data_IF_949165345737
#
_entry.id   IF_949165345737
#
_cell.length_a   1.000
_cell.length_b   1.000
_cell.length_c   1.000
_cell.angle_alpha   90.00
_cell.angle_beta   90.00
_cell.angle_gamma   90.00
#
_symmetry.space_group_name_H-M   'P 1'
#
loop_
_entity.id
_entity.type
_entity.pdbx_description
1 polymer ?
#
# COMPACT_ATOMS: atom_id res chain seq x y z
N UNK A 1 22.63 26.28 -3.38
CA UNK A 1 21.46 25.57 -4.45
C UNK A 1 20.97 27.02 -5.67
N UNK A 2 21.22 26.95 -6.89
CA UNK A 2 20.82 27.76 -7.65
C UNK A 2 19.12 26.79 -7.63
N UNK A 3 17.95 27.41 -7.44
CA UNK A 3 16.89 27.76 -7.97
C UNK A 3 16.73 28.11 -9.21
N UNK A 4 16.96 27.67 -10.79
CA UNK A 4 16.68 27.85 -12.06
C UNK A 4 15.00 27.49 -11.97
N UNK A 5 14.58 28.86 -11.83
CA UNK A 5 13.12 29.07 -12.64
C UNK A 5 13.21 28.24 -13.53
N UNK A 6 11.84 26.74 -14.13
CA UNK A 6 11.98 26.92 -15.38
C UNK A 6 9.92 27.39 -15.87
N UNK A 7 9.90 27.33 -17.19
CA UNK A 7 8.66 27.66 -16.68
C UNK A 7 8.15 26.88 -18.38
N UNK A 8 6.25 26.45 -18.21
CA UNK A 8 6.10 25.14 -18.84
C UNK A 8 5.22 26.54 -20.05
N UNK A 9 4.74 25.80 -21.33
CA UNK A 9 3.87 26.38 -22.09
C UNK A 9 2.54 25.84 -21.96
N UNK A 10 1.74 25.92 -21.72
CA UNK A 10 0.26 25.42 -21.93
C UNK A 10 -0.26 25.66 -23.40
N UNK A 11 -0.27 24.35 -24.23
CA UNK A 11 -0.68 24.71 -26.00
C UNK A 11 -1.99 23.43 -26.02
N UNK A 12 -2.86 24.03 -26.63
CA UNK A 12 -4.20 23.40 -27.40
C UNK A 12 -4.18 23.66 -28.88
N UNK A 13 -4.36 22.33 -29.27
CA UNK A 13 -4.36 22.52 -30.04
C UNK A 13 -3.14 23.29 -31.48
N UNK A 14 -1.92 23.41 -30.50
CA UNK A 14 -1.06 24.07 -31.39
C UNK A 14 -0.73 25.67 -31.01
N UNK A 15 -1.86 26.24 -30.22
CA UNK A 15 -2.00 27.59 -29.60
C UNK A 15 -1.71 27.92 -28.43
N UNK A 16 -0.56 28.64 -28.13
CA UNK A 16 -0.48 28.48 -26.62
C UNK A 16 -1.05 29.70 -26.10
N UNK A 17 -1.82 28.92 -25.41
CA UNK A 17 -3.41 29.39 -24.13
C UNK A 17 -2.29 30.53 -22.75
N UNK A 18 -1.32 29.55 -22.53
CA UNK A 18 -0.44 30.36 -21.53
C UNK A 18 0.91 29.73 -21.14
N UNK A 19 1.63 30.68 -20.08
CA UNK A 19 3.21 29.95 -19.30
C UNK A 19 2.93 30.18 -18.20
N UNK A 20 3.12 28.80 -17.68
CA UNK A 20 3.25 28.79 -16.25
C UNK A 20 4.77 28.77 -15.50
N UNK A 21 5.17 29.69 -14.73
CA UNK A 21 6.07 30.03 -14.23
C UNK A 21 6.20 28.60 -12.93
N UNK A 22 7.08 27.88 -13.21
CA UNK A 22 7.61 26.86 -12.29
C UNK A 22 8.80 27.26 -11.28
N UNK A 23 7.92 27.45 -10.42
CA UNK A 23 8.94 27.60 -9.22
C UNK A 23 9.19 26.45 -8.70
N UNK A 24 10.55 26.56 -7.94
CA UNK A 24 11.04 25.58 -7.02
C UNK A 24 10.04 24.43 -6.60
N UNK A 25 9.08 25.35 -5.91
CA UNK A 25 8.35 24.80 -4.86
C UNK A 25 7.28 24.60 -5.27
N UNK A 26 6.42 24.42 -6.65
CA UNK A 26 5.72 23.68 -7.38
C UNK A 26 6.48 22.46 -8.65
N UNK A 27 7.94 22.15 -8.12
CA UNK A 27 8.36 20.97 -9.04
C UNK A 27 7.79 19.61 -8.68
N UNK A 28 7.22 19.24 -7.76
CA UNK A 28 6.54 18.06 -7.48
C UNK A 28 5.14 17.90 -7.77
N UNK A 29 4.52 19.00 -8.10
CA UNK A 29 3.15 19.37 -8.88
C UNK A 29 3.39 19.27 -10.08
N UNK A 30 4.10 19.81 -10.34
CA UNK A 30 4.54 19.29 -12.37
C UNK A 30 4.68 18.04 -12.75
N UNK A 31 5.67 17.32 -12.10
CA UNK A 31 5.77 15.80 -12.21
C UNK A 31 4.15 14.90 -12.06
N UNK A 32 3.69 15.50 -10.56
CA UNK A 32 2.34 14.83 -11.23
C UNK A 32 1.65 15.19 -11.91
N UNK A 33 1.59 16.46 -12.84
CA UNK A 33 0.97 17.16 -13.69
C UNK A 33 1.48 16.37 -14.82
N UNK A 34 2.58 16.17 -15.43
CA UNK A 34 2.95 15.92 -17.03
C UNK A 34 2.30 14.47 -16.78
N UNK A 35 2.68 13.61 -15.72
CA UNK A 35 1.98 12.35 -15.85
C UNK A 35 0.48 11.97 -16.06
N UNK A 36 0.14 12.95 -15.80
CA UNK A 36 -1.51 13.16 -16.04
C UNK A 36 -1.90 13.05 -17.45
N UNK A 37 -1.25 14.17 -17.70
CA UNK A 37 -1.02 14.49 -19.35
C UNK A 37 -0.56 13.38 -20.28
N UNK A 38 0.28 13.03 -19.63
CA UNK A 38 0.73 11.78 -20.66
C UNK A 38 -0.24 10.80 -20.44
N UNK A 39 -1.10 9.80 -19.29
CA UNK A 39 -1.99 8.96 -19.40
C UNK A 39 -2.94 9.66 -19.95
N UNK A 40 -3.50 10.77 -19.96
CA UNK A 40 -5.03 11.33 -21.37
C UNK A 40 -4.42 11.39 -22.90
N UNK A 41 -2.63 11.39 -22.89
CA UNK A 41 -2.14 10.98 -24.26
C UNK A 41 -2.14 9.65 -24.84
N UNK A 42 -2.11 8.70 -23.50
CA UNK A 42 -2.04 7.67 -24.14
C UNK A 42 -3.49 6.81 -24.06
N UNK A 43 -4.51 7.62 -23.70
CA UNK A 43 -5.74 6.63 -22.88
C UNK A 43 -5.70 5.92 -21.76
N UNK A 44 -4.83 5.98 -20.77
CA UNK A 44 -4.54 4.90 -19.84
C UNK A 44 -5.44 5.50 -18.54
N UNK A 45 -6.36 5.12 -18.32
CA UNK A 45 -6.60 5.30 -16.45
C UNK A 45 -6.17 4.87 -15.50
N UNK A 46 -5.62 3.72 -16.12
CA UNK A 46 -5.40 2.93 -14.92
C UNK A 46 -4.52 3.21 -13.89
N UNK A 47 -4.72 3.78 -13.10
CA UNK A 47 -3.14 4.13 -12.26
C UNK A 47 -3.08 2.44 -11.32
N UNK A 48 -2.49 1.63 -11.84
CA UNK A 48 -1.55 0.36 -10.81
C UNK A 48 -0.70 1.12 -9.42
N UNK A 49 -0.71 0.51 -8.63
CA UNK A 49 0.03 0.67 -7.46
C UNK A 49 1.49 0.42 -7.38
N UNK A 50 1.81 -0.17 -8.29
CA UNK A 50 3.18 -0.42 -9.20
C UNK A 50 3.88 1.23 -9.58
N UNK A 51 2.85 2.12 -9.99
CA UNK A 51 3.05 3.12 -10.72
C UNK A 51 3.02 3.99 -9.71
N UNK A 52 1.78 4.01 -8.50
CA UNK A 52 2.13 5.07 -7.45
C UNK A 52 3.14 5.15 -6.60
N UNK A 53 3.63 3.42 -6.47
CA UNK A 53 5.22 3.15 -5.28
C UNK A 53 6.08 4.22 -6.71
N UNK A 54 6.18 4.01 -7.73
CA UNK A 54 7.42 4.77 -8.70
C UNK A 54 7.35 6.12 -8.47
N UNK A 55 5.74 6.68 -8.62
CA UNK A 55 6.25 8.40 -8.39
C UNK A 55 5.99 8.67 -6.93
N UNK A 56 5.47 7.84 -5.96
CA UNK A 56 5.80 8.68 -4.46
C UNK A 56 7.84 7.86 -4.78
N UNK A 57 8.23 7.16 -5.11
CA UNK A 57 10.34 7.23 -5.17
C UNK A 57 10.67 8.40 -6.07
N UNK A 58 10.19 8.30 -7.01
CA UNK A 58 10.50 9.51 -7.42
C UNK A 58 10.35 11.05 -6.89
N UNK A 59 9.21 11.46 -5.98
CA UNK A 59 9.27 12.45 -5.07
C UNK A 59 10.18 12.20 -3.81
N UNK A 60 10.20 11.32 -2.83
CA UNK A 60 11.16 11.40 -2.24
C UNK A 60 12.19 10.64 -2.26
N UNK A 61 12.76 10.26 -3.61
CA UNK A 61 14.47 10.12 -4.14
C UNK A 61 14.60 8.64 -3.42
N UNK A 62 15.77 8.46 -3.76
CA UNK A 62 16.23 6.95 -3.70
C UNK A 62 16.46 6.61 -2.21
N UNK A 63 16.77 7.84 -1.67
CA UNK A 63 17.82 7.21 -0.17
C UNK A 63 16.86 7.31 0.87
N UNK A 64 15.78 8.16 0.70
CA UNK A 64 14.78 7.90 2.10
C UNK A 64 14.02 6.47 1.20
N UNK A 65 13.65 6.27 -0.15
CA UNK A 65 12.89 5.14 -0.62
C UNK A 65 13.60 3.50 -0.16
N UNK A 66 14.44 4.16 0.38
CA UNK A 66 15.54 2.76 0.47
C UNK A 66 15.62 2.34 1.48
N UNK A 67 15.65 3.87 3.32
CA UNK A 67 15.12 3.45 3.94
C UNK A 67 13.91 2.88 4.56
N UNK A 68 12.65 3.54 3.83
CA UNK A 68 11.37 2.59 3.90
C UNK A 68 11.47 1.11 3.77
N UNK A 69 12.09 1.10 2.46
CA UNK A 69 12.38 -0.28 2.04
C UNK A 69 12.51 -1.52 2.46
N UNK A 70 13.73 -1.16 3.77
CA UNK A 70 14.17 -1.99 4.51
C UNK A 70 13.08 -2.83 5.92
N UNK A 71 12.31 -1.83 5.95
CA UNK A 71 10.85 -2.42 6.54
C UNK A 71 9.92 -3.39 5.62
N UNK A 72 9.79 -3.12 4.73
CA UNK A 72 9.10 -4.02 3.99
C UNK A 72 8.92 -5.63 4.38
N UNK A 73 7.59 -5.82 4.68
CA UNK A 73 7.75 -7.45 4.98
C UNK A 73 7.66 -8.15 3.11
N UNK A 74 7.19 -8.18 2.30
CA UNK A 74 7.25 -8.98 1.13
C UNK A 74 7.71 -7.75 0.10
N UNK A 75 8.51 -8.53 -0.60
CA UNK A 75 9.62 -8.53 -2.00
C UNK A 75 8.23 -7.07 -2.65
N UNK A 76 7.27 -7.13 -2.98
CA UNK A 76 6.00 -7.01 -3.46
C UNK A 76 5.35 -6.03 -2.99
N UNK A 77 5.73 -5.88 -1.94
CA UNK A 77 5.25 -4.44 -0.85
C UNK A 77 5.18 -3.21 -1.45
N UNK A 78 4.50 -2.61 -1.64
CA UNK A 78 4.29 -1.16 -2.85
C UNK A 78 3.80 0.11 -1.63
N UNK A 79 4.39 1.13 -1.53
CA UNK A 79 4.22 2.40 -1.40
C UNK A 79 3.39 3.00 -1.47
N UNK A 80 2.33 2.64 -1.00
CA UNK A 80 1.30 3.75 -1.19
C UNK A 80 0.85 5.32 -0.78
N UNK A 81 1.60 5.83 -0.29
CA UNK A 81 1.77 7.20 0.38
C UNK A 81 2.97 7.21 1.49
N UNK A 82 3.44 8.37 1.11
CA UNK A 82 4.28 9.19 2.15
C UNK A 82 4.01 10.38 2.46
N UNK A 83 3.64 10.97 3.68
CA UNK A 83 3.85 12.40 4.30
C UNK A 83 5.22 12.54 5.02
N UNK A 84 5.72 13.92 4.87
CA UNK A 84 6.51 14.25 6.09
C UNK A 84 6.01 15.16 6.86
N UNK A 85 6.23 15.14 8.40
CA UNK A 85 5.70 16.38 9.61
C UNK A 85 6.32 17.46 9.19
N UNK A 86 5.43 18.70 9.38
CA UNK A 86 6.51 19.63 9.13
C UNK A 86 7.41 20.54 10.29
N UNK A 87 7.71 19.53 10.95
CA UNK A 87 8.89 19.88 12.36
C UNK A 87 9.80 19.65 11.62
N UNK A 88 10.66 20.77 12.69
CA UNK A 88 11.92 21.28 12.29
C UNK A 88 13.17 21.23 11.21
N UNK A 89 13.38 22.80 11.04
CA UNK A 89 14.44 22.76 10.18
C UNK A 89 15.45 22.26 9.92
N UNK A 90 15.83 20.77 10.69
CA UNK A 90 17.24 19.82 10.74
C UNK A 90 16.40 18.39 10.36
N UNK A 91 15.27 17.87 11.13
CA UNK A 91 15.52 16.37 10.00
C UNK A 91 13.50 16.43 10.08
N UNK A 92 13.40 15.14 9.04
CA UNK A 92 11.81 15.68 9.11
C UNK A 92 10.90 14.07 9.42
N UNK A 93 10.48 14.27 10.23
CA UNK A 93 9.59 13.12 10.76
C UNK A 93 8.93 12.64 9.80
N UNK A 94 8.89 11.07 9.44
CA UNK A 94 7.67 10.61 8.39
C UNK A 94 7.17 9.40 8.50
N UNK A 95 5.89 9.29 8.33
CA UNK A 95 5.44 8.30 7.71
C UNK A 95 5.23 7.89 5.97
N UNK A 96 5.79 6.46 5.99
CA UNK A 96 5.33 5.75 4.40
C UNK A 96 4.17 4.89 5.02
N UNK A 97 3.18 4.77 4.21
CA UNK A 97 1.74 3.82 4.09
C UNK A 97 2.33 2.79 2.75
N UNK A 98 2.43 1.92 3.12
CA UNK A 98 2.08 0.94 2.08
C UNK A 98 0.70 -0.03 1.86
N UNK A 99 0.97 -0.74 1.23
CA UNK A 99 -0.32 -1.90 1.37
C UNK A 99 -0.41 -2.88 2.67
N UNK A 100 0.69 -3.32 3.19
CA UNK A 100 0.06 -3.69 4.76
C UNK A 100 0.55 -3.11 5.64
N UNK A 101 0.92 -1.92 5.75
CA UNK A 101 1.31 -1.19 7.17
C UNK A 101 1.96 0.45 7.13
N UNK A 102 1.66 0.62 8.21
CA UNK A 102 2.30 2.55 8.54
C UNK A 102 3.84 2.36 8.98
N UNK A 103 4.50 2.74 8.34
CA UNK A 103 6.49 2.70 8.70
C UNK A 103 6.37 4.18 9.57
N UNK A 104 6.12 4.39 10.60
CA UNK A 104 6.62 5.64 11.51
C UNK A 104 8.74 5.89 11.71
N UNK A 105 9.35 6.93 11.06
CA UNK A 105 10.55 7.22 11.26
C UNK A 105 10.07 8.21 11.56
N UNK A 106 11.20 8.08 13.22
CA UNK A 106 11.34 9.61 14.38
C UNK A 106 12.92 9.77 14.33
N UNK A 107 13.81 10.15 13.71
CA UNK A 107 14.79 10.78 13.79
C UNK A 107 15.32 11.20 14.95
N UNK A 108 16.34 10.85 15.81
CA UNK A 108 16.29 11.81 16.85
C UNK A 108 17.48 12.97 16.15
N UNK A 109 17.55 13.92 17.31
CA UNK A 109 18.21 15.40 17.19
C UNK A 109 19.67 14.73 16.73
N UNK A 110 20.05 15.39 15.18
CA UNK A 110 21.26 15.44 14.80
C UNK A 110 21.27 14.14 13.80
N UNK A 111 20.41 13.51 13.66
CA UNK A 111 20.06 12.80 12.35
C UNK A 111 20.93 11.09 12.56
N UNK A 112 21.53 11.00 13.39
CA UNK A 112 22.52 9.97 13.67
C UNK A 112 21.60 8.15 14.00
N UNK A 113 20.29 8.58 14.30
CA UNK A 113 19.66 7.19 15.13
C UNK A 113 17.83 7.31 14.52
N UNK A 114 17.53 6.77 14.25
CA UNK A 114 16.20 6.54 13.49
C UNK A 114 15.41 5.71 14.65
N UNK A 115 14.15 5.81 15.14
CA UNK A 115 13.33 5.01 15.74
C UNK A 115 12.69 4.62 14.50
N UNK A 116 12.53 3.84 14.45
CA UNK A 116 11.14 3.02 13.07
C UNK A 116 10.54 2.40 14.16
N UNK A 117 9.04 2.50 14.01
CA UNK A 117 7.62 1.94 14.60
C UNK A 117 6.91 1.56 13.16
N UNK A 118 6.35 0.25 13.04
CA UNK A 118 5.60 -0.43 12.03
C UNK A 118 4.20 -0.75 12.73
N UNK A 119 3.33 -0.21 12.03
CA UNK A 119 2.04 -0.98 12.55
C UNK A 119 0.98 -1.43 11.11
N UNK A 120 1.22 -2.99 11.24
CA UNK A 120 0.39 -3.51 10.46
C UNK A 120 -1.07 -3.17 10.48
N UNK A 121 -1.58 -3.06 9.50
CA UNK A 121 -3.13 -2.38 9.49
C UNK A 121 -4.47 -3.21 10.27
N UNK A 122 -3.97 -4.94 10.40
CA UNK A 122 -4.52 -5.98 11.01
C UNK A 122 -4.39 -5.89 12.18
N UNK A 123 -3.40 -5.30 12.84
CA UNK A 123 -3.13 -4.93 14.74
C UNK A 123 -4.03 -3.39 14.72
N UNK A 124 -4.07 -2.47 13.86
CA UNK A 124 -4.36 -1.27 14.22
C UNK A 124 -5.87 -1.46 14.64
N UNK A 125 -5.96 -0.98 15.88
CA UNK A 125 -7.40 -0.82 16.26
C UNK A 125 -8.49 0.36 16.21
N UNK A 126 -7.27 1.41 15.90
CA UNK A 126 -7.82 2.93 15.51
C UNK A 126 -7.19 3.90 15.05
N UNK A 127 -7.27 4.74 14.25
CA UNK A 127 -6.46 5.83 13.78
C UNK A 127 -7.44 7.46 13.56
N UNK A 128 -7.04 8.56 13.88
CA UNK A 128 -7.57 9.45 14.63
C UNK A 128 -6.51 10.61 13.66
N UNK A 129 -7.16 11.93 13.47
CA UNK A 129 -6.60 13.24 13.60
C UNK A 129 -7.13 13.97 15.10
N UNK A 130 -5.93 14.45 15.58
CA UNK A 130 -6.23 15.41 16.54
C UNK A 130 -5.32 16.67 16.30
N UNK A 131 -6.67 17.72 16.77
CA UNK A 131 -6.30 19.13 16.03
C UNK A 131 -5.55 19.54 17.49
N UNK A 132 -4.00 19.77 17.63
CA UNK A 132 -3.19 20.22 18.93
C UNK A 132 -3.49 21.75 19.05
N UNK A 133 -3.73 22.31 19.45
CA UNK A 133 -3.64 24.01 19.68
C UNK A 133 -3.08 24.09 21.65
N UNK A 134 -2.20 22.89 21.87
CA UNK A 134 -2.45 22.51 23.37
C UNK A 134 -0.58 23.05 23.69
N UNK A 135 -0.20 24.28 22.87
CA UNK A 135 1.02 24.72 24.25
C UNK A 135 0.10 25.50 24.97
N UNK A 136 1.29 24.92 26.48
CA UNK A 136 0.40 25.96 27.45
C UNK A 136 1.20 27.49 27.52
N UNK A 137 2.54 27.27 26.86
CA UNK A 137 2.63 29.33 26.59
C UNK A 137 1.98 29.74 25.89
N UNK A 138 2.05 31.20 26.00
CA UNK A 138 0.43 31.38 25.09
C UNK A 138 0.98 32.46 24.03
N UNK A 139 2.14 32.52 24.12
CA UNK A 139 2.95 33.05 22.38
C UNK A 139 3.27 31.92 21.61
N UNK A 140 3.42 30.79 21.89
CA UNK A 140 3.41 29.54 21.58
C UNK A 140 1.69 29.13 20.76
N UNK A 141 1.16 29.58 22.14
CA UNK A 141 -0.41 28.85 21.23
C UNK A 141 -0.94 29.66 20.63
N UNK A 142 -0.70 31.27 20.33
CA UNK A 142 -1.25 31.80 19.30
C UNK A 142 -0.69 31.60 18.20
N UNK A 143 0.59 31.55 18.13
CA UNK A 143 1.74 30.94 17.06
C UNK A 143 0.96 29.58 16.55
N UNK A 144 0.97 28.43 17.04
CA UNK A 144 0.47 27.13 16.54
C UNK A 144 -0.88 27.02 16.29
N UNK A 145 -2.00 28.30 16.81
CA UNK A 145 -3.14 28.45 16.42
C UNK A 145 -3.23 29.05 15.06
N UNK A 146 -2.43 29.99 14.84
CA UNK A 146 -2.08 30.63 13.72
C UNK A 146 -1.81 29.64 12.33
N UNK A 147 -1.12 28.69 12.96
CA UNK A 147 -0.59 27.79 11.80
C UNK A 147 -1.06 26.91 11.54
N UNK A 148 -1.92 26.42 12.27
CA UNK A 148 -3.42 25.53 12.27
C UNK A 148 -4.24 25.99 11.49
N UNK A 149 -4.50 26.61 11.89
CA UNK A 149 -5.84 27.70 11.20
C UNK A 149 -4.87 28.17 9.60
N UNK A 150 -3.95 28.65 8.97
CA UNK A 150 -3.64 28.58 7.87
C UNK A 150 -3.05 27.43 7.35
N UNK A 151 -2.29 27.01 8.00
CA UNK A 151 -1.84 25.11 6.84
C UNK A 151 -2.82 24.53 7.10
N UNK A 152 -3.97 24.48 7.97
CA UNK A 152 -4.70 23.26 8.81
C UNK A 152 -4.13 21.64 8.93
N UNK A 153 -3.07 21.91 10.03
CA UNK A 153 -2.01 21.07 10.63
C UNK A 153 -2.70 20.42 11.43
N UNK A 154 -2.82 18.83 12.17
CA UNK A 154 -3.01 17.99 12.86
C UNK A 154 -1.98 16.87 13.61
N UNK A 155 -2.30 16.89 14.36
CA UNK A 155 -1.81 15.34 14.77
C UNK A 155 -2.54 13.64 14.23
N UNK A 156 -1.73 12.95 13.78
CA UNK A 156 -2.51 11.30 13.11
C UNK A 156 -2.15 10.39 14.45
N UNK A 157 -3.40 10.23 15.43
CA UNK A 157 -3.25 9.50 16.40
C UNK A 157 -3.09 7.47 16.04
N UNK A 158 -2.27 6.83 16.24
CA UNK A 158 -2.87 5.47 15.97
C UNK A 158 -2.74 4.83 17.33
N UNK A 159 -3.71 3.91 17.23
CA UNK A 159 -3.66 2.79 18.45
C UNK A 159 -4.14 1.19 18.36
N UNK A 160 -3.00 0.83 18.63
CA UNK A 160 -2.91 -0.98 18.57
C UNK A 160 -3.29 -1.17 20.19
N UNK A 161 -3.39 -2.53 20.56
CA UNK A 161 -2.95 -3.45 21.88
C UNK A 161 -2.35 -2.85 22.52
N UNK A 162 -2.84 -2.32 23.55
CA UNK A 162 -2.17 -1.62 24.80
C UNK A 162 -0.91 -0.31 24.40
N UNK A 163 -1.00 0.06 23.53
CA UNK A 163 0.04 1.04 22.73
C UNK A 163 -0.85 2.00 21.63
N UNK A 164 -0.61 3.36 21.99
CA UNK A 164 -0.72 4.61 21.40
C UNK A 164 0.67 5.56 20.81
N UNK A 165 0.54 5.86 19.58
CA UNK A 165 1.33 6.27 18.61
C UNK A 165 0.98 7.97 17.80
N UNK A 166 1.97 8.79 18.21
CA UNK A 166 1.55 9.95 17.57
C UNK A 166 2.60 10.43 16.65
N UNK A 167 1.96 11.07 15.07
CA UNK A 167 2.96 11.40 14.59
C UNK A 167 2.58 13.32 14.68
N UNK A 168 3.22 14.25 15.17
CA UNK A 168 2.86 15.41 15.20
C UNK A 168 2.93 15.77 14.00
N UNK A 169 1.86 17.43 13.86
CA UNK A 169 2.49 18.54 12.77
C UNK A 169 2.52 18.22 11.11
N UNK A 170 1.27 17.19 11.28
CA UNK A 170 1.15 16.55 9.59
C UNK A 170 0.12 17.77 9.10
N UNK A 171 0.08 17.90 8.04
CA UNK A 171 -1.25 18.48 7.01
C UNK A 171 -2.64 17.54 7.15
N UNK A 172 -3.72 18.06 7.31
CA UNK A 172 -4.89 17.25 7.11
C UNK A 172 -5.21 16.75 6.30
N UNK A 173 -4.98 17.45 5.27
CA UNK A 173 -4.70 16.48 3.87
C UNK A 173 -4.46 14.94 4.05
N UNK A 174 -3.22 15.45 4.19
CA UNK A 174 -1.74 13.70 4.54
C UNK A 174 -2.65 13.16 6.05
N UNK A 175 -3.03 13.69 6.67
CA UNK A 175 -3.37 12.32 7.55
C UNK A 175 -4.70 11.90 7.36
N UNK A 176 -5.78 12.52 6.74
CA UNK A 176 -7.21 12.52 5.94
C UNK A 176 -6.47 11.19 5.13
N UNK A 177 -5.86 11.28 3.96
CA UNK A 177 -4.97 10.22 3.08
C UNK A 177 -4.77 8.91 4.06
N UNK A 178 -4.06 9.14 4.50
CA UNK A 178 -3.65 7.88 5.44
C UNK A 178 -4.52 7.29 5.96
N UNK A 179 -5.48 8.06 7.05
CA UNK A 179 -6.98 7.15 7.36
C UNK A 179 -7.49 6.38 6.17
N UNK A 180 -7.98 6.93 5.12
CA UNK A 180 -8.35 6.53 4.14
C UNK A 180 -7.65 5.79 3.24
N UNK A 181 -6.38 5.26 3.42
CA UNK A 181 -5.90 4.18 3.03
C UNK A 181 -5.80 2.95 4.09
N UNK A 182 -5.30 3.42 5.45
CA UNK A 182 -5.89 2.26 6.66
C UNK A 182 -7.53 1.53 6.54
N UNK A 183 -8.74 2.50 6.17
CA UNK A 183 -9.85 1.91 6.08
C UNK A 183 -10.07 1.40 4.58
N UNK A 184 -9.27 1.73 3.56
CA UNK A 184 -9.40 0.76 2.35
C UNK A 184 -8.50 -0.48 2.66
N UNK A 185 -7.46 -0.37 3.31
CA UNK A 185 -7.01 -1.86 3.13
C UNK A 185 -7.60 -2.59 4.46
N UNK A 186 -8.47 -2.22 5.69
CA UNK A 186 -9.35 -3.12 6.18
C UNK A 186 -10.27 -3.80 5.48
N UNK A 187 -10.82 -2.99 4.82
CA UNK A 187 -11.93 -3.15 3.67
C UNK A 187 -11.83 -4.32 2.98
N UNK A 188 -10.83 -4.28 2.15
CA UNK A 188 -10.02 -5.22 1.00
C UNK A 188 -9.25 -6.67 2.16
N UNK A 189 -8.70 -6.50 3.03
CA UNK A 189 -8.53 -7.39 3.85
C UNK A 189 -10.09 -8.44 4.46
N UNK A 190 -11.40 -7.73 5.10
CA UNK A 190 -11.85 -8.38 5.03
C UNK A 190 -12.72 -8.59 3.81
N UNK A 191 -12.79 -8.59 2.79
CA UNK A 191 -13.51 -9.12 1.60
C UNK A 191 -12.84 -10.27 1.11
N UNK A 192 -11.34 -10.20 1.03
CA UNK A 192 -10.60 -11.12 0.81
C UNK A 192 -10.75 -12.17 1.94
N UNK A 193 -10.90 -12.33 3.07
CA UNK A 193 -11.29 -13.41 3.86
C UNK A 193 -12.55 -13.83 4.11
N UNK A 194 -13.17 -13.04 3.88
CA UNK A 194 -15.20 -13.64 3.32
C UNK A 194 -15.28 -14.11 1.86
N UNK A 195 -14.29 -13.99 1.07
CA UNK A 195 -14.20 -15.04 -0.01
C UNK A 195 -14.42 -16.86 0.63
N UNK A 196 -15.16 -17.57 0.01
CA UNK A 196 -15.40 -18.66 0.49
C UNK A 196 -14.03 -19.37 0.20
N UNK A 197 -13.43 -19.69 0.92
CA UNK A 197 -12.39 -20.76 0.30
C UNK A 197 -12.60 -22.22 -0.31
N UNK A 198 -12.69 -22.19 -1.69
CA UNK A 198 -13.28 -23.10 -2.16
C UNK A 198 -11.99 -24.20 -1.55
N UNK A 199 -12.75 -25.01 -0.73
CA UNK A 199 -12.34 -26.25 -0.58
C UNK A 199 -12.06 -27.19 -1.73
N UNK A 200 -11.00 -27.23 -2.16
CA UNK A 200 -10.77 -28.19 -3.33
C UNK A 200 -10.75 -29.48 -2.38
N UNK A 201 -12.51 -30.31 -2.67
CA UNK A 201 -13.06 -31.44 -1.88
C UNK A 201 -11.96 -32.03 -3.13
N UNK A 202 -10.96 -32.41 -1.71
CA UNK A 202 -9.99 -34.27 -2.30
C UNK A 202 -10.62 -34.99 -3.06
N UNK A 203 -10.09 -35.65 -4.04
CA UNK A 203 -11.05 -36.56 -5.28
C UNK A 203 -11.37 -37.38 -4.29
N UNK A 204 -13.02 -37.79 -4.08
CA UNK A 204 -13.29 -39.09 -3.46
C UNK A 204 -12.70 -40.01 -4.29
N UNK A 205 -11.48 -40.53 -3.26
CA UNK A 205 -11.13 -41.86 -3.95
C UNK A 205 -12.26 -42.89 -4.48
N UNK A 206 -11.94 -43.34 -5.18
CA UNK A 206 -13.29 -44.12 -5.56
C UNK A 206 -13.54 -45.01 -5.53
N UNK A 207 -14.48 -45.84 -5.04
CA UNK A 207 -14.82 -46.79 -4.11
C UNK A 207 -14.60 -48.11 -4.97
N UNK A 208 -13.71 -49.17 -4.15
CA UNK A 208 -12.52 -50.09 -4.85
C UNK A 208 -14.30 -50.64 -5.52
N UNK A 209 -15.29 -50.67 -5.08
CA UNK A 209 -16.53 -51.60 -6.08
C UNK A 209 -16.75 -50.82 -7.06
N UNK A 210 -16.82 -49.43 -7.33
CA UNK A 210 -16.90 -48.83 -8.86
C UNK A 210 -15.74 -49.47 -9.17
N UNK A 211 -14.37 -49.17 -9.10
CA UNK A 211 -12.92 -49.59 -9.96
C UNK A 211 -13.70 -50.80 -10.60
N UNK A 212 -13.76 -51.88 -10.25
CA UNK A 212 -14.34 -53.37 -10.12
C UNK A 212 -15.07 -53.30 -10.87
N UNK A 213 -16.37 -52.65 -11.16
CA UNK A 213 -17.00 -52.05 -12.44
C UNK A 213 -16.59 -51.86 -13.85
N UNK A 214 -16.00 -50.70 -13.29
CA UNK A 214 -15.13 -50.12 -14.64
C UNK A 214 -13.86 -51.34 -15.42
N UNK A 215 -12.85 -51.92 -14.52
CA UNK A 215 -12.62 -52.67 -14.81
C UNK A 215 -13.40 -53.91 -15.72
N UNK A 216 -14.25 -54.59 -15.57
CA UNK A 216 -15.19 -55.39 -15.83
C UNK A 216 -15.76 -54.75 -17.28
N UNK A 217 -15.84 -53.53 -17.16
CA UNK A 217 -16.43 -52.89 -18.83
C UNK A 217 -15.52 -52.73 -19.70
N UNK A 218 -14.14 -52.37 -19.30
CA UNK A 218 -12.74 -52.28 -20.12
C UNK A 218 -12.49 -54.10 -21.00
N UNK A 219 -12.86 -55.10 -19.50
CA UNK A 219 -12.38 -56.26 -20.30
C UNK A 219 -13.44 -56.44 -21.25
N UNK A 220 -14.49 -56.20 -21.17
CA UNK A 220 -16.02 -56.82 -21.79
C UNK A 220 -15.69 -55.78 -23.60
N UNK A 221 -15.55 -54.91 -23.44
CA UNK A 221 -14.70 -53.79 -24.29
C UNK A 221 -13.48 -54.38 -24.92
N UNK A 222 -13.03 -55.11 -24.99
CA UNK A 222 -11.93 -55.83 -25.30
C UNK A 222 -10.57 -55.01 -25.60
N UNK A 223 -10.70 -54.17 -24.28
CA UNK A 223 -9.45 -53.20 -24.13
C UNK A 223 -8.45 -54.36 -23.45
N UNK A 224 -8.61 -54.66 -22.63
CA UNK A 224 -7.57 -54.74 -21.22
C UNK A 224 -8.15 -57.02 -21.56
N UNK A 225 -6.72 -57.40 -21.90
CA UNK A 225 -7.06 -58.93 -21.73
C UNK A 225 -7.20 -59.60 -20.50
N UNK A 226 -7.30 -61.32 -20.32
CA UNK A 226 -8.62 -61.93 -18.97
C UNK A 226 -7.33 -61.77 -18.38
N UNK A 227 -5.61 -61.99 -18.23
CA UNK A 227 -4.73 -62.41 -17.98
C UNK A 227 -4.57 -60.86 -17.06
N UNK A 228 -4.71 -59.47 -17.44
CA UNK A 228 -4.58 -58.37 -17.16
C UNK A 228 -5.74 -57.88 -16.54
N UNK A 229 -6.89 -58.45 -16.46
CA UNK A 229 -8.19 -58.34 -15.57
C UNK A 229 -7.73 -59.28 -14.43
N UNK A 230 -7.66 -60.63 -14.74
CA UNK A 230 -7.65 -60.81 -13.07
C UNK A 230 -6.37 -60.53 -12.58
N UNK A 231 -5.34 -60.09 -12.88
CA UNK A 231 -4.66 -59.51 -12.07
C UNK A 231 -4.88 -58.35 -11.46
N UNK A 232 -5.56 -57.28 -11.94
CA UNK A 232 -6.30 -56.22 -11.52
C UNK A 232 -6.81 -56.11 -10.33
N UNK A 233 -8.10 -57.11 -10.73
CA UNK A 233 -8.92 -58.07 -9.73
C UNK A 233 -8.48 -58.57 -8.79
N UNK A 234 -7.57 -58.90 -8.55
CA UNK A 234 -7.02 -59.09 -7.20
C UNK A 234 -6.74 -58.24 -6.52
N UNK A 235 -5.35 -57.46 -7.32
CA UNK A 235 -5.31 -56.38 -6.36
C UNK A 235 -6.33 -54.67 -6.07
N UNK A 236 -7.82 -55.48 -6.43
CA UNK A 236 -8.04 -54.32 -6.06
C UNK A 236 -9.36 -55.19 -4.75
N UNK A 237 -9.38 -56.29 -5.09
CA UNK A 237 -10.44 -57.00 -3.80
C UNK A 237 -9.15 -57.34 -2.69
N UNK A 238 -8.07 -56.73 -2.82
CA UNK A 238 -6.89 -57.10 -1.63
C UNK A 238 -6.79 -55.64 -0.49
N UNK A 239 -7.66 -54.76 -1.48
CA UNK A 239 -7.80 -53.37 -0.88
C UNK A 239 -8.74 -53.04 0.16
N UNK A 240 -10.20 -54.39 -0.09
CA UNK A 240 -11.23 -54.10 0.47
C UNK A 240 -10.95 -54.86 1.56
#
# INVERSE_FOLDING_TARGET
>A
MEINDSAANVMVNGVKLTRISIKGSYRQDFMSLNYYFECLGKQDFTIDRQEVNDQIRAKIGDKIYAQVKKYFIDDDEQLLFYAGGVDSLTAVDYVACTDNQLIFVNREMLGATANVKQFYFEDVTSMSTIQNSTSSDFLTAVIDTALTAAFKLCDLEVSVAGSKEVINTLYLAEATRIIAIYHEMRKNAKKAAAQPIQVQAAPAQPDALEQLQKLAQLKDAGIISEEEFAAKKADLLSKI
#
